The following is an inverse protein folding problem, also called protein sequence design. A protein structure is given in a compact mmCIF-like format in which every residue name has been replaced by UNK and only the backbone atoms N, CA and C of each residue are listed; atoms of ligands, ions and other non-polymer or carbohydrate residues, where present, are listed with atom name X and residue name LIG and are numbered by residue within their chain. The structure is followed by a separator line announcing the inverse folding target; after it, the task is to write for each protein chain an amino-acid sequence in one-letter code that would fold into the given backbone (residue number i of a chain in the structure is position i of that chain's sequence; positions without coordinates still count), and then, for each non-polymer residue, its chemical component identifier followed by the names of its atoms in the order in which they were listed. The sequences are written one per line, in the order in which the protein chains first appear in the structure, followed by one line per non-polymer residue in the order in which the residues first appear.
data_IF_879460512032
#
_entry.id   IF_879460512032
#
_cell.length_a   1.000
_cell.length_b   1.000
_cell.length_c   1.000
_cell.angle_alpha   90.00
_cell.angle_beta   90.00
_cell.angle_gamma   90.00
#
_symmetry.space_group_name_H-M   'P 1'
#
loop_
_entity.id
_entity.type
_entity.pdbx_description
1 polymer ?
#
# COMPACT_ATOMS: atom_id res chain seq x y z
N UNK A 1 -9.96 -14.08 0.22
CA UNK A 1 -10.36 -12.59 -0.20
C UNK A 1 -11.48 -11.68 0.77
N UNK A 2 -11.62 -12.24 1.41
CA UNK A 2 -12.62 -11.29 2.27
C UNK A 2 -12.04 -10.13 3.13
N UNK A 3 -10.58 -9.81 2.75
CA UNK A 3 -9.85 -8.69 3.63
C UNK A 3 -9.65 -7.65 2.09
N UNK A 4 -8.49 -8.40 1.32
CA UNK A 4 -8.00 -7.31 0.51
C UNK A 4 -9.16 -6.87 -0.89
N UNK A 5 -9.33 -7.47 -1.02
CA UNK A 5 -10.81 -6.97 -2.27
C UNK A 5 -11.58 -6.00 -1.33
N UNK A 6 -12.76 -5.88 -0.63
CA UNK A 6 -13.18 -4.69 0.22
C UNK A 6 -11.51 -3.60 0.55
N UNK A 7 -10.67 -3.82 0.64
CA UNK A 7 -9.16 -2.58 1.32
C UNK A 7 -9.34 -2.11 -0.53
N UNK A 8 -9.16 -2.72 -1.35
CA UNK A 8 -8.74 -2.16 -2.31
C UNK A 8 -10.15 -1.49 -3.34
N UNK A 9 -10.75 -2.36 -3.13
CA UNK A 9 -12.44 -1.91 -3.70
C UNK A 9 -12.76 -0.52 -3.20
N UNK A 10 -12.73 -0.52 -1.66
CA UNK A 10 -12.89 0.87 -0.93
C UNK A 10 -12.23 2.14 -1.29
N UNK A 11 -11.21 1.74 -1.03
CA UNK A 11 -9.68 2.83 -1.18
C UNK A 11 -10.11 3.48 -2.74
N UNK A 12 -10.31 3.19 -3.85
CA UNK A 12 -10.85 2.91 -5.17
C UNK A 12 -11.86 3.83 -5.44
N UNK A 13 -12.72 3.62 -4.49
CA UNK A 13 -14.47 3.90 -4.51
C UNK A 13 -14.30 5.56 -4.03
N UNK A 14 -13.60 5.70 -2.65
CA UNK A 14 -12.95 7.43 -2.21
C UNK A 14 -12.48 7.92 -3.36
N UNK A 15 -11.34 7.53 -3.68
CA UNK A 15 -10.44 7.84 -4.16
C UNK A 15 -11.04 8.53 -5.79
N UNK A 16 -11.92 8.15 -6.05
CA UNK A 16 -12.80 8.49 -7.63
C UNK A 16 -13.66 8.99 -6.76
N UNK A 17 -14.15 9.11 -5.99
CA UNK A 17 -15.21 9.91 -5.31
C UNK A 17 -14.28 11.24 -5.32
N UNK A 18 -13.43 11.52 -4.32
CA UNK A 18 -12.75 12.82 -4.13
C UNK A 18 -12.53 13.28 -5.59
N UNK A 19 -11.92 12.65 -6.87
CA UNK A 19 -11.62 13.01 -7.95
C UNK A 19 -12.81 13.85 -8.77
N UNK A 20 -13.74 13.63 -7.78
CA UNK A 20 -15.17 14.44 -9.30
C UNK A 20 -15.51 15.62 -8.94
N UNK A 21 -14.72 16.19 -7.46
CA UNK A 21 -15.44 16.93 -7.00
C UNK A 21 -13.89 18.35 -6.39
N UNK A 22 -14.23 19.81 -7.17
CA UNK A 22 -13.19 20.58 -6.84
C UNK A 22 -12.69 21.23 -5.45
N UNK A 23 -13.44 20.81 -4.92
CA UNK A 23 -13.11 21.72 -3.52
C UNK A 23 -12.36 20.61 -2.70
N UNK A 24 -12.17 19.53 -3.01
CA UNK A 24 -10.89 18.56 -2.35
C UNK A 24 -9.83 18.79 -3.20
N UNK A 25 -8.94 19.33 -2.45
CA UNK A 25 -7.22 19.90 -3.32
C UNK A 25 -6.21 18.79 -2.56
N UNK A 26 -6.39 17.57 -1.63
CA UNK A 26 -5.53 17.08 -1.57
C UNK A 26 -6.01 15.75 -0.84
N UNK A 27 -5.49 14.52 -1.12
CA UNK A 27 -6.34 12.81 -0.31
C UNK A 27 -4.61 12.59 0.19
N UNK A 28 -5.07 12.51 1.53
CA UNK A 28 -3.87 11.85 2.55
C UNK A 28 -4.27 10.41 3.18
N UNK A 29 -3.55 8.94 2.18
CA UNK A 29 -4.34 7.96 2.85
C UNK A 29 -2.97 7.40 3.68
N UNK A 30 -3.92 6.56 4.43
CA UNK A 30 -3.09 5.98 5.91
C UNK A 30 -2.50 4.55 5.20
N UNK A 31 -1.43 4.66 4.66
CA UNK A 31 -1.12 3.49 4.80
C UNK A 31 -0.20 2.75 5.73
N UNK A 32 0.79 1.51 5.60
CA UNK A 32 1.28 1.04 6.34
C UNK A 32 2.69 0.46 6.51
N UNK A 33 3.32 0.75 7.25
CA UNK A 33 5.16 -0.06 6.83
C UNK A 33 4.98 -1.16 6.07
N UNK A 34 3.70 -2.20 6.17
CA UNK A 34 3.89 -3.62 5.92
C UNK A 34 3.69 -3.52 4.10
N UNK A 35 3.30 -1.91 3.63
CA UNK A 35 3.09 -1.79 2.19
C UNK A 35 4.67 -1.66 1.54
N UNK A 36 5.70 -1.49 2.52
CA UNK A 36 6.89 -1.55 1.82
C UNK A 36 7.52 -2.58 2.69
N UNK A 37 7.69 -3.14 3.43
CA UNK A 37 8.76 -4.29 3.95
C UNK A 37 8.94 -5.32 3.83
N UNK A 38 8.04 -5.90 3.04
CA UNK A 38 7.88 -7.09 2.93
C UNK A 38 8.03 -7.86 1.35
N UNK A 39 9.51 -7.74 1.22
CA UNK A 39 9.75 -7.97 -0.65
C UNK A 39 11.02 -9.26 -0.36
N UNK A 40 11.21 -9.53 -1.27
CA UNK A 40 12.77 -10.30 -1.35
C UNK A 40 13.74 -10.11 -1.00
N UNK A 41 14.18 -8.68 -1.05
CA UNK A 41 15.39 -8.00 -0.80
C UNK A 41 16.00 -8.23 0.94
N UNK A 42 17.47 -8.73 0.44
CA UNK A 42 18.19 -9.07 1.86
C UNK A 42 17.96 -7.70 2.57
N UNK A 43 17.59 -7.93 3.87
CA UNK A 43 17.81 -6.86 4.59
C UNK A 43 18.96 -7.09 5.99
N UNK A 44 20.05 -6.75 5.59
CA UNK A 44 21.00 -6.34 6.46
C UNK A 44 21.31 -5.18 7.39
N UNK A 45 22.14 -5.49 8.81
CA UNK A 45 22.70 -4.02 9.44
C UNK A 45 22.31 -2.60 8.86
N UNK A 46 22.89 -2.64 7.60
CA UNK A 46 23.11 -1.23 6.86
C UNK A 46 21.98 -0.88 5.87
N UNK A 47 21.25 -1.79 5.89
CA UNK A 47 20.65 -1.60 5.25
C UNK A 47 18.71 -0.89 5.19
N UNK A 48 18.73 0.93 4.80
CA UNK A 48 17.93 1.68 4.76
C UNK A 48 16.60 1.24 3.99
N UNK A 49 15.79 0.91 4.93
CA UNK A 49 14.47 1.19 4.06
C UNK A 49 13.57 2.41 3.97
N UNK A 50 13.32 3.10 2.70
CA UNK A 50 12.98 3.92 1.86
C UNK A 50 11.30 3.93 1.48
N UNK A 51 10.87 5.43 0.91
CA UNK A 51 10.00 5.48 0.37
C UNK A 51 10.24 4.53 -1.10
N UNK A 52 11.31 3.97 -2.03
CA UNK A 52 11.25 3.85 -3.33
C UNK A 52 10.92 2.13 -3.20
N UNK A 53 11.20 1.57 -1.91
CA UNK A 53 10.68 0.33 -1.50
C UNK A 53 9.04 -0.12 -1.73
N UNK A 54 9.02 -1.14 -1.96
CA UNK A 54 7.50 -2.14 -2.16
C UNK A 54 7.57 -3.16 -1.71
N UNK A 55 6.56 -3.39 -1.44
CA UNK A 55 6.33 -5.29 -0.74
C UNK A 55 5.85 -5.59 -1.83
N UNK A 56 6.56 -6.74 -2.15
CA UNK A 56 6.01 -8.00 -3.33
C UNK A 56 4.46 -8.67 -2.66
N UNK A 57 3.64 -8.47 -3.41
CA UNK A 57 2.21 -9.40 -3.31
C UNK A 57 2.15 -10.74 -3.36
N UNK A 58 3.20 -11.47 -4.16
CA UNK A 58 3.43 -12.90 -4.60
C UNK A 58 4.40 -13.34 -2.96
N UNK A 59 5.73 -12.87 -2.49
CA UNK A 59 5.99 -12.83 -1.19
C UNK A 59 4.92 -12.77 -0.17
N UNK A 60 4.07 -11.37 -0.07
CA UNK A 60 2.76 -11.97 0.96
C UNK A 60 2.16 -12.63 1.15
N UNK A 61 1.99 -13.23 0.06
CA UNK A 61 0.65 -14.19 -0.29
C UNK A 61 1.22 -15.76 0.26
N UNK A 62 2.48 -15.79 0.05
CA UNK A 62 3.82 -17.03 0.16
C UNK A 62 3.76 -17.28 1.42
N UNK A 63 4.09 -15.91 2.12
CA UNK A 63 4.03 -15.94 3.60
C UNK A 63 2.86 -16.10 4.47
N UNK A 64 1.77 -16.52 4.18
CA UNK A 64 0.02 -16.17 4.75
C UNK A 64 0.15 -17.49 5.16
#
# INVERSE_FOLDING_TARGET
AELIQPAVQGTLNVLRSCSKVTSVRRVVVTASIASVTFNKKTKGPDVVIDETWFSDPVFCEESQ
#
